data_IF_152236647643
#
_entry.id   IF_152236647643
#
_cell.length_a   1.000
_cell.length_b   1.000
_cell.length_c   1.000
_cell.angle_alpha   90.00
_cell.angle_beta   90.00
_cell.angle_gamma   90.00
#
_symmetry.space_group_name_H-M   'P 1'
#
loop_
_entity.id
_entity.type
_entity.pdbx_description
1 polymer ?
#
# COMPACT_ATOMS: atom_id res chain seq x y z
N UNK A 1 4.90 8.36 -30.71
CA UNK A 1 3.90 7.19 -30.53
C UNK A 1 4.52 6.27 -30.10
N UNK A 2 5.54 5.40 -31.15
CA UNK A 2 6.56 4.13 -31.41
C UNK A 2 6.78 4.24 -29.95
N UNK A 3 7.57 4.77 -29.23
CA UNK A 3 8.18 4.68 -28.00
C UNK A 3 7.41 4.65 -26.97
N UNK A 4 6.05 4.80 -26.63
CA UNK A 4 5.20 4.32 -25.91
C UNK A 4 4.71 3.19 -26.17
N UNK A 5 4.37 3.00 -27.46
CA UNK A 5 3.95 1.92 -27.47
C UNK A 5 4.89 0.91 -27.15
N UNK A 6 6.14 1.16 -27.46
CA UNK A 6 7.12 0.23 -27.26
C UNK A 6 7.01 -0.41 -25.46
N UNK A 7 6.95 0.72 -24.21
CA UNK A 7 7.32 0.55 -23.23
C UNK A 7 6.20 -0.13 -22.84
N UNK A 8 5.01 -0.24 -23.01
CA UNK A 8 3.99 -0.68 -22.64
C UNK A 8 4.11 -2.61 -23.75
N UNK A 9 4.46 -2.55 -24.30
CA UNK A 9 4.93 -4.36 -25.29
C UNK A 9 5.78 -4.42 -23.76
N UNK A 10 7.06 -3.67 -23.46
CA UNK A 10 7.54 -4.18 -22.70
C UNK A 10 7.23 -4.63 -21.04
N UNK A 11 5.79 -3.51 -20.90
CA UNK A 11 5.14 -4.21 -19.55
C UNK A 11 4.65 -5.27 -19.94
N UNK A 12 4.13 -5.16 -20.85
CA UNK A 12 2.95 -6.44 -21.53
C UNK A 12 3.76 -7.82 -21.47
N UNK A 13 5.02 -7.77 -21.83
CA UNK A 13 6.16 -9.30 -21.74
C UNK A 13 6.39 -9.99 -20.09
N UNK A 14 6.34 -8.43 -19.18
CA UNK A 14 6.76 -8.81 -17.75
C UNK A 14 5.48 -9.00 -17.27
N UNK A 15 4.32 -9.00 -17.57
CA UNK A 15 2.81 -9.86 -17.05
C UNK A 15 2.67 -11.07 -17.80
N UNK A 16 3.06 -11.24 -18.76
CA UNK A 16 3.38 -12.61 -19.48
C UNK A 16 4.36 -13.45 -18.46
N UNK A 17 5.13 -13.08 -18.12
CA UNK A 17 5.75 -13.59 -16.95
C UNK A 17 4.88 -14.18 -15.53
N UNK A 18 3.79 -13.54 -15.64
CA UNK A 18 3.53 -13.70 -14.09
C UNK A 18 2.85 -15.48 -14.27
N UNK A 19 2.49 -15.82 -15.02
CA UNK A 19 2.24 -17.36 -15.13
C UNK A 19 3.11 -18.28 -15.69
N UNK A 20 4.61 -17.99 -15.45
CA UNK A 20 5.88 -18.70 -15.20
C UNK A 20 5.91 -18.36 -13.85
N UNK A 21 6.06 -17.11 -13.10
CA UNK A 21 6.77 -17.33 -11.77
C UNK A 21 5.98 -17.43 -10.92
N UNK A 22 6.45 -18.73 -9.82
CA UNK A 22 5.66 -19.18 -9.11
C UNK A 22 5.61 -18.14 -7.23
N UNK A 23 6.69 -17.17 -7.65
CA UNK A 23 6.94 -16.01 -6.67
C UNK A 23 5.08 -15.50 -6.81
N UNK A 24 4.86 -14.86 -7.57
CA UNK A 24 3.80 -14.16 -7.96
C UNK A 24 2.29 -14.74 -7.42
N UNK A 25 2.12 -16.22 -7.91
CA UNK A 25 1.12 -17.35 -7.42
C UNK A 25 1.42 -16.96 -5.60
N UNK A 26 2.24 -17.23 -5.20
CA UNK A 26 2.32 -17.70 -3.54
C UNK A 26 2.28 -16.08 -3.45
N UNK A 27 2.66 -14.65 -3.82
CA UNK A 27 1.98 -13.78 -3.29
C UNK A 27 0.72 -13.17 -3.07
N UNK A 28 -0.05 -13.58 -4.36
CA UNK A 28 -1.67 -13.45 -4.18
C UNK A 28 -1.78 -14.36 -3.41
N UNK A 29 -1.45 -15.39 -2.99
CA UNK A 29 -1.96 -16.87 -2.08
C UNK A 29 -2.07 -16.38 -0.39
N UNK A 30 -0.98 -15.84 -0.25
CA UNK A 30 -0.31 -14.99 0.97
C UNK A 30 -1.55 -13.88 1.38
N UNK A 31 -1.21 -12.92 0.00
CA UNK A 31 -2.45 -11.75 0.38
C UNK A 31 -4.16 -12.04 0.49
N UNK A 32 -4.69 -13.59 0.11
CA UNK A 32 -5.76 -14.02 0.39
C UNK A 32 -5.60 -14.19 1.51
N UNK A 33 -4.46 -15.13 1.81
CA UNK A 33 -4.51 -15.88 3.58
C UNK A 33 -4.79 -14.42 4.62
N UNK A 34 -3.72 -13.03 4.29
CA UNK A 34 -3.66 -12.33 4.91
C UNK A 34 -5.07 -12.04 5.33
N UNK A 35 -5.59 -11.39 3.97
CA UNK A 35 -7.07 -11.06 3.96
C UNK A 35 -8.28 -11.36 4.58
N UNK A 36 -7.90 -12.92 4.66
CA UNK A 36 -8.53 -14.20 5.61
C UNK A 36 -8.71 -14.04 7.30
N UNK A 37 -7.56 -13.86 7.44
CA UNK A 37 -6.84 -13.83 8.88
C UNK A 37 -7.48 -12.25 9.22
N UNK A 38 -7.30 -11.35 8.66
CA UNK A 38 -7.62 -9.68 8.62
C UNK A 38 -9.25 -9.95 9.35
N UNK A 39 -10.05 -10.07 8.14
CA UNK A 39 -11.43 -10.32 7.81
C UNK A 39 -12.03 -11.41 9.25
N UNK A 40 -11.12 -11.91 9.92
CA UNK A 40 -12.01 -13.07 10.45
C UNK A 40 -11.67 -12.18 12.32
N UNK A 41 -11.24 -11.22 12.47
CA UNK A 41 -11.08 -10.11 13.31
C UNK A 41 -12.22 -9.36 13.14
N UNK A 42 -12.40 -9.05 11.98
CA UNK A 42 -13.59 -7.53 11.50
C UNK A 42 -15.32 -8.66 12.25
N UNK A 43 -15.27 -9.74 11.14
CA UNK A 43 -16.47 -10.92 11.40
C UNK A 43 -16.87 -11.25 12.58
N UNK A 44 -16.06 -11.74 13.48
CA UNK A 44 -16.05 -12.11 14.60
C UNK A 44 -16.47 -11.18 15.76
N UNK A 45 -16.20 -9.82 15.38
CA UNK A 45 -17.12 -8.47 16.10
C UNK A 45 -18.40 -8.38 15.56
N UNK A 46 -18.65 -8.10 14.51
CA UNK A 46 -19.92 -8.51 13.94
C UNK A 46 -20.58 -9.47 14.42
N UNK A 47 -20.64 -10.90 14.35
CA UNK A 47 -21.14 -12.05 15.29
C UNK A 47 -21.21 -11.74 16.44
N UNK A 48 -20.32 -11.08 17.33
CA UNK A 48 -20.72 -11.14 18.82
C UNK A 48 -21.54 -9.96 18.92
N UNK A 49 -21.87 -8.74 17.69
CA UNK A 49 -22.99 -7.65 18.04
C UNK A 49 -23.98 -8.22 17.51
N UNK A 50 -24.44 -9.26 17.32
CA UNK A 50 -25.20 -9.98 16.14
C UNK A 50 -25.99 -8.58 14.87
N UNK A 51 -24.72 -7.88 14.85
CA UNK A 51 -24.90 -6.65 13.51
C UNK A 51 -24.65 -6.81 12.19
N UNK A 52 -24.68 -6.39 11.48
CA UNK A 52 -24.68 -6.54 9.54
C UNK A 52 -24.21 -5.40 9.48
N UNK A 53 -22.92 -5.90 8.76
CA UNK A 53 -21.70 -4.83 8.00
C UNK A 53 -22.15 -3.98 6.82
N UNK A 54 -21.45 -3.01 6.75
CA UNK A 54 -21.76 -2.45 4.70
C UNK A 54 -20.41 -3.31 4.58
N UNK A 55 -20.70 -3.86 2.91
CA UNK A 55 -19.47 -4.82 2.12
C UNK A 55 -18.02 -4.41 2.06
N UNK A 56 -17.76 -2.60 2.00
CA UNK A 56 -16.84 -2.35 1.75
C UNK A 56 -15.99 -1.74 3.64
N UNK A 57 -16.86 -1.87 4.58
CA UNK A 57 -16.50 -1.70 6.20
C UNK A 57 -15.61 -2.82 6.27
N UNK A 58 -15.38 -4.10 6.45
CA UNK A 58 -14.24 -4.77 6.28
C UNK A 58 -12.86 -4.53 5.94
N UNK A 59 -12.87 -4.01 4.68
CA UNK A 59 -11.72 -2.84 3.77
C UNK A 59 -11.41 -1.71 4.70
N UNK A 60 -12.64 -0.64 4.84
CA UNK A 60 -12.23 0.23 5.75
C UNK A 60 -11.25 -0.11 7.14
N UNK A 61 -12.12 -1.10 7.87
CA UNK A 61 -11.31 -1.35 8.91
C UNK A 61 -10.10 -2.14 9.03
N UNK A 62 -10.14 -2.97 8.18
CA UNK A 62 -8.77 -3.66 7.84
C UNK A 62 -7.70 -2.60 7.27
N UNK A 63 -7.96 -1.73 6.82
CA UNK A 63 -6.76 -0.58 6.33
C UNK A 63 -6.53 0.36 7.00
N UNK A 64 -7.47 0.84 8.07
CA UNK A 64 -7.45 2.03 8.95
C UNK A 64 -6.16 1.62 10.03
N UNK A 65 -5.64 -0.08 10.41
CA UNK A 65 -4.80 -0.23 10.85
C UNK A 65 -3.51 -0.12 10.36
N UNK A 66 -2.14 1.09 10.92
CA UNK A 66 -1.20 0.72 10.64
C UNK A 66 -0.33 -0.39 9.76
N UNK A 67 -0.57 -1.17 11.18
CA UNK A 67 0.45 -2.75 10.64
C UNK A 67 -0.56 -3.49 9.88
N UNK A 68 -1.56 -3.19 9.52
CA UNK A 68 -2.51 -4.12 8.34
C UNK A 68 -1.78 -3.60 7.08
N UNK A 69 -1.81 -2.33 6.92
CA UNK A 69 -1.24 -1.55 5.64
C UNK A 69 0.39 -2.08 5.36
N UNK A 70 0.88 -2.14 6.62
CA UNK A 70 2.51 -2.18 6.41
C UNK A 70 2.46 -4.07 5.98
N UNK A 71 1.70 -4.61 6.65
CA UNK A 71 2.01 -6.48 5.99
C UNK A 71 1.63 -6.85 4.98
N UNK A 72 0.20 -5.61 4.11
CA UNK A 72 -0.03 -5.90 2.78
C UNK A 72 0.90 -5.21 1.59
N UNK A 73 2.01 -4.15 2.12
CA UNK A 73 2.79 -4.05 1.73
C UNK A 73 4.23 -4.66 1.61
N UNK A 74 4.70 -5.16 2.72
CA UNK A 74 5.79 -6.47 3.20
C UNK A 74 5.03 -7.67 1.72
N UNK A 75 3.74 -7.60 1.36
CA UNK A 75 3.36 -8.70 -0.07
C UNK A 75 3.96 -8.18 -0.96
N UNK A 76 3.93 -7.00 -1.44
CA UNK A 76 4.00 -6.06 -2.24
C UNK A 76 5.66 -5.98 -2.67
N UNK A 77 6.30 -6.03 -1.35
CA UNK A 77 8.16 -6.47 -1.91
C UNK A 77 8.25 -7.68 -2.32
N UNK A 78 7.96 -8.57 -1.60
CA UNK A 78 8.10 -10.06 -2.42
C UNK A 78 7.66 -9.98 -3.55
N UNK A 79 6.30 -9.34 -4.46
CA UNK A 79 5.97 -9.75 -5.58
C UNK A 79 7.00 -8.91 -6.70
N UNK A 80 7.90 -7.94 -6.16
CA UNK A 80 8.43 -6.84 -7.00
C UNK A 80 10.17 -7.14 -5.92
N UNK A 81 10.04 -8.58 -5.59
CA UNK A 81 11.60 -8.58 -5.10
C UNK A 81 12.86 -8.87 -6.39
N UNK A 82 12.46 -9.71 -7.71
CA UNK A 82 13.52 -9.38 -8.52
C UNK A 82 13.67 -8.12 -9.23
N UNK A 83 13.21 -7.14 -9.09
CA UNK A 83 13.66 -5.62 -9.55
C UNK A 83 14.61 -5.48 -9.37
N UNK A 84 15.20 -5.03 -10.86
CA UNK A 84 14.55 -4.44 -12.10
C UNK A 84 14.15 -5.88 -12.90
N UNK A 85 13.04 -6.28 -13.87
CA UNK A 85 12.95 -7.40 -13.66
C UNK A 85 13.14 -7.27 -15.34
N UNK A 86 14.78 -8.26 -15.01
CA UNK A 86 15.45 -8.65 -16.83
C UNK A 86 15.42 -10.05 -16.62
N UNK A 87 14.57 -10.23 -18.02
CA UNK A 87 14.39 -11.70 -18.49
C UNK A 87 15.16 -12.13 -19.57
N UNK A 88 14.96 -13.07 -19.84
CA UNK A 88 16.11 -13.01 -21.41
C UNK A 88 15.57 -12.09 -22.49
N UNK A 89 14.59 -11.80 -22.59
CA UNK A 89 14.43 -10.49 -23.38
C UNK A 89 14.66 -9.50 -23.51
N UNK A 90 15.13 -8.98 -22.48
CA UNK A 90 15.89 -7.86 -21.83
C UNK A 90 17.51 -7.26 -22.55
N UNK A 91 18.08 -7.74 -23.47
CA UNK A 91 19.06 -7.51 -24.18
C UNK A 91 18.25 -7.02 -25.28
N UNK A 92 17.69 -8.11 -25.63
CA UNK A 92 17.24 -7.49 -27.00
C UNK A 92 16.19 -6.50 -27.24
N UNK A 93 15.82 -6.10 -26.34
CA UNK A 93 14.80 -4.64 -26.03
C UNK A 93 16.25 -3.50 -25.93
N UNK A 94 16.98 -3.85 -25.12
CA UNK A 94 18.18 -3.09 -24.84
C UNK A 94 19.14 -2.67 -25.77
N UNK A 95 19.22 -3.28 -27.22
CA UNK A 95 19.68 -3.32 -28.65
C UNK A 95 18.58 -2.54 -29.43
N UNK A 96 17.67 -2.88 -29.14
CA UNK A 96 16.44 -2.31 -30.08
C UNK A 96 16.42 -1.06 -29.59
N UNK A 97 15.94 -0.43 -28.59
CA UNK A 97 15.72 0.77 -27.86
C UNK A 97 16.68 1.21 -26.97
N UNK A 98 15.95 2.67 -26.34
CA UNK A 98 16.65 3.51 -25.75
C UNK A 98 16.57 2.63 -24.20
N UNK A 99 17.56 2.96 -23.29
CA UNK A 99 17.95 2.08 -21.91
C UNK A 99 16.46 3.22 -21.01
N UNK A 100 16.11 4.80 -21.35
CA UNK A 100 15.03 5.21 -20.87
C UNK A 100 13.63 4.90 -21.17
N UNK A 101 13.44 4.44 -22.35
CA UNK A 101 12.21 3.62 -22.51
C UNK A 101 11.86 2.65 -22.17
N UNK A 102 12.98 1.43 -22.05
CA UNK A 102 13.22 0.21 -21.54
C UNK A 102 12.31 0.81 -19.62
N UNK A 103 13.14 1.65 -18.81
CA UNK A 103 12.76 2.06 -17.84
C UNK A 103 11.29 2.81 -17.54
N UNK A 104 10.69 3.09 -18.71
CA UNK A 104 9.29 3.51 -18.65
C UNK A 104 8.45 2.09 -18.91
N UNK A 105 8.76 1.19 -19.50
CA UNK A 105 8.25 -0.10 -19.43
C UNK A 105 8.32 -0.67 -17.96
N UNK A 106 9.01 -0.61 -17.44
CA UNK A 106 8.94 -1.20 -16.04
C UNK A 106 8.42 -0.24 -15.22
N UNK A 107 8.32 0.83 -15.31
CA UNK A 107 7.84 2.10 -14.38
C UNK A 107 5.90 1.60 -14.62
N UNK A 108 5.47 1.74 -15.87
CA UNK A 108 4.35 1.32 -16.73
C UNK A 108 3.95 0.22 -15.59
N UNK A 109 4.63 -1.01 -15.59
CA UNK A 109 4.02 -2.54 -15.10
C UNK A 109 4.33 -2.17 -13.74
N UNK A 110 5.44 -1.97 -12.88
CA UNK A 110 5.23 -1.45 -11.26
C UNK A 110 3.51 -0.42 -10.83
N UNK A 111 3.32 0.14 -11.57
CA UNK A 111 2.25 0.50 -11.30
C UNK A 111 0.78 -0.05 -11.78
N UNK A 112 0.93 -0.40 -12.59
CA UNK A 112 -0.13 -1.37 -13.10
C UNK A 112 -0.45 -2.67 -12.19
N UNK A 113 0.97 -3.30 -12.04
CA UNK A 113 1.18 -4.26 -10.95
C UNK A 113 0.59 -4.02 -9.41
N UNK A 114 0.38 -2.90 -9.32
CA UNK A 114 0.34 -2.11 -7.67
C UNK A 114 -1.23 -2.07 -7.69
N UNK A 115 -1.94 -1.46 -8.70
CA UNK A 115 -3.26 -1.46 -9.03
C UNK A 115 -4.22 -2.84 -8.97
N UNK A 116 -3.75 -4.19 -10.03
CA UNK A 116 -3.93 -5.03 -9.59
C UNK A 116 -3.71 -5.52 -8.69
N UNK A 117 -2.80 -5.24 -7.44
CA UNK A 117 -2.97 -6.09 -5.99
C UNK A 117 -3.37 -5.19 -4.89
N UNK A 118 -4.34 -4.00 -5.44
CA UNK A 118 -4.93 -3.50 -4.52
C UNK A 118 -6.26 -3.80 -4.92
N UNK A 119 -6.68 -3.51 -5.86
CA UNK A 119 -8.18 -3.95 -6.48
C UNK A 119 -8.14 -5.78 -5.85
N UNK A 120 -7.30 -6.36 -5.79
CA UNK A 120 -7.46 -7.78 -5.38
C UNK A 120 -7.74 -8.04 -4.02
N UNK A 121 -7.00 -6.59 -3.13
CA UNK A 121 -7.23 -6.77 -1.70
C UNK A 121 -8.69 -6.57 -0.81
N UNK A 122 -8.93 -5.32 -2.28
CA UNK A 122 -10.11 -5.29 -1.88
C UNK A 122 -11.50 -5.99 -1.78
N UNK A 123 -11.13 -6.54 -3.34
CA UNK A 123 -12.18 -7.57 -3.82
C UNK A 123 -12.08 -8.92 -2.78
N UNK A 124 -11.08 -9.49 -2.39
CA UNK A 124 -10.87 -10.32 -1.26
C UNK A 124 -11.80 -9.83 -0.18
N UNK A 125 -11.34 -8.78 0.09
CA UNK A 125 -11.74 -8.05 1.42
C UNK A 125 -13.67 -8.09 1.38
N UNK A 126 -13.93 -7.86 0.43
CA UNK A 126 -15.46 -7.52 0.50
C UNK A 126 -15.89 -8.55 0.11
N UNK A 127 -15.70 -10.19 -0.86
CA UNK A 127 -15.78 -11.53 -0.95
C UNK A 127 -16.28 -11.95 0.65
N UNK A 128 -15.17 -11.93 1.69
CA UNK A 128 -14.85 -12.02 2.96
C UNK A 128 -16.10 -11.74 3.62
N UNK A 129 -16.35 -10.48 3.48
CA UNK A 129 -17.40 -9.41 3.70
C UNK A 129 -19.04 -9.81 3.49
N UNK A 130 -19.03 -10.15 2.72
CA UNK A 130 -20.38 -10.42 1.45
C UNK A 130 -21.60 -11.18 2.21
N UNK A 131 -21.04 -12.14 3.09
CA UNK A 131 -22.06 -12.82 3.85
C UNK A 131 -22.82 -12.34 5.16
N UNK A 132 -22.22 -11.68 5.59
CA UNK A 132 -22.49 -10.39 6.53
C UNK A 132 -23.14 -8.79 6.39
N UNK A 133 -23.19 -8.87 4.99
CA UNK A 133 -23.51 -7.04 4.56
C UNK A 133 -24.07 -6.83 4.21
N UNK A 134 -24.81 -5.47 3.94
CA UNK A 134 -25.60 -4.73 3.42
C UNK A 134 -24.82 -3.76 2.35
N UNK A 135 -25.60 -3.25 0.86
CA UNK A 135 -25.19 -2.35 0.11
C UNK A 135 -25.33 -1.11 -0.26
N UNK A 136 -25.86 -0.90 0.94
CA UNK A 136 -26.52 0.66 1.31
C UNK A 136 -24.98 1.39 1.99
N UNK A 137 -25.85 3.15 1.49
CA UNK A 137 -24.60 3.95 1.59
C UNK A 137 -24.56 4.84 2.90
N UNK A 138 -24.37 3.39 4.19
CA UNK A 138 -24.66 4.17 5.36
C UNK A 138 -24.37 3.41 6.33
N UNK A 139 -23.19 4.04 6.97
CA UNK A 139 -22.47 3.66 8.39
C UNK A 139 -23.28 1.86 9.04
N UNK A 140 -22.80 1.09 9.06
CA UNK A 140 -23.51 -0.48 9.95
C UNK A 140 -24.07 0.07 11.53
N UNK A 141 -24.85 -0.49 12.31
CA UNK A 141 -24.96 -0.51 13.62
C UNK A 141 -24.03 -0.58 14.20
N UNK A 142 -22.79 -1.82 14.26
CA UNK A 142 -21.48 -2.33 14.18
C UNK A 142 -20.12 -1.07 14.54
N UNK A 143 -20.42 -0.25 13.44
CA UNK A 143 -19.54 0.57 13.44
C UNK A 143 -19.99 2.15 14.23
N UNK A 144 -21.53 2.11 14.42
CA UNK A 144 -22.44 2.95 15.38
C UNK A 144 -21.71 2.52 16.47
N UNK A 145 -21.92 1.31 17.34
CA UNK A 145 -21.85 0.55 18.35
C UNK A 145 -20.02 0.86 19.15
N UNK A 146 -19.63 0.37 18.12
CA UNK A 146 -17.67 0.71 18.46
C UNK A 146 -17.43 2.36 18.50
N UNK A 147 -18.05 3.88 17.81
CA UNK A 147 -17.70 4.75 17.55
C UNK A 147 -18.60 5.47 19.04
N UNK A 148 -19.20 5.05 19.29
CA UNK A 148 -20.18 5.76 20.23
C UNK A 148 -20.47 5.02 21.55
N UNK A 149 -20.09 3.59 21.49
CA UNK A 149 -19.93 2.82 22.73
C UNK A 149 -19.17 2.70 24.10
N UNK A 150 -17.71 3.43 23.41
CA UNK A 150 -16.89 3.70 24.42
C UNK A 150 -16.12 2.02 24.86
N UNK A 151 -16.09 1.27 23.75
CA UNK A 151 -14.85 0.01 24.10
C UNK A 151 -13.84 -0.28 24.02
N UNK A 152 -13.09 -0.62 24.84
CA UNK A 152 -11.53 -0.50 25.23
C UNK A 152 -10.64 0.09 23.93
N UNK A 153 -9.77 0.41 24.06
CA UNK A 153 -8.74 0.21 23.32
C UNK A 153 -8.56 -0.13 22.21
N UNK A 154 -9.27 -0.15 21.16
CA UNK A 154 -9.28 -0.94 19.32
C UNK A 154 -9.07 0.00 18.79
N UNK A 155 -8.28 0.44 17.93
CA UNK A 155 -7.90 1.46 16.95
C UNK A 155 -9.23 1.35 15.83
N UNK A 156 -10.01 1.30 15.96
CA UNK A 156 -11.27 0.73 15.28
C UNK A 156 -11.39 2.45 14.96
N UNK A 157 -10.94 2.57 12.78
CA UNK A 157 -10.86 3.57 12.14
C UNK A 157 -12.42 3.73 11.85
N UNK A 158 -13.53 3.55 12.69
CA UNK A 158 -14.23 4.51 13.39
C UNK A 158 -14.34 5.40 14.06
N UNK A 159 -13.32 6.42 13.84
CA UNK A 159 -13.33 7.57 15.00
C UNK A 159 -14.99 7.96 14.49
N UNK A 160 -15.78 8.51 15.32
CA UNK A 160 -17.10 9.08 15.15
C UNK A 160 -16.44 10.37 13.99
N UNK A 161 -15.85 11.50 14.41
CA UNK A 161 -15.31 11.96 13.15
C UNK A 161 -15.45 11.78 12.00
N UNK A 162 -15.16 10.47 12.00
CA UNK A 162 -15.10 9.71 10.33
C UNK A 162 -16.64 9.72 9.56
N UNK A 163 -17.26 9.05 10.63
CA UNK A 163 -18.93 8.80 10.41
C UNK A 163 -19.46 10.09 9.75
N UNK A 164 -19.08 10.85 11.09
CA UNK A 164 -19.50 12.43 10.40
C UNK A 164 -19.58 12.77 9.59
N UNK A 165 -17.77 13.33 9.06
CA UNK A 165 -17.74 13.69 7.57
C UNK A 165 -17.77 12.87 6.56
N UNK A 166 -18.32 11.36 6.98
CA UNK A 166 -18.28 10.65 4.85
C UNK A 166 -19.11 9.53 4.97
N UNK A 167 -19.60 9.27 4.21
CA UNK A 167 -20.34 8.42 3.56
C UNK A 167 -19.16 6.91 3.29
N UNK A 168 -19.50 5.56 3.65
CA UNK A 168 -18.83 4.70 3.64
C UNK A 168 -18.17 4.33 2.53
N UNK A 169 -18.68 4.57 0.96
CA UNK A 169 -18.32 4.23 -0.27
C UNK A 169 -17.19 5.25 -0.63
N UNK A 170 -16.92 6.88 -0.10
CA UNK A 170 -16.44 7.71 0.12
C UNK A 170 -15.02 7.48 1.22
N UNK A 171 -15.73 6.57 2.02
CA UNK A 171 -14.32 6.62 2.67
C UNK A 171 -13.59 5.36 2.13
N UNK A 172 -14.34 4.06 1.82
CA UNK A 172 -13.89 3.27 1.37
C UNK A 172 -12.51 3.66 -0.42
N UNK A 173 -13.30 4.73 -0.86
CA UNK A 173 -12.31 5.37 -1.94
C UNK A 173 -11.25 5.99 -1.65
N UNK A 174 -11.30 7.32 -0.48
CA UNK A 174 -10.40 7.27 -0.14
C UNK A 174 -8.71 6.48 0.79
N UNK A 175 -9.79 5.61 1.43
CA UNK A 175 -8.53 4.58 2.02
C UNK A 175 -7.64 4.04 0.67
N UNK A 176 -8.66 3.15 -0.42
CA UNK A 176 -8.16 2.65 -1.52
C UNK A 176 -6.82 3.74 -1.95
N UNK A 177 -6.98 5.12 -2.33
CA UNK A 177 -6.28 5.83 -2.58
C UNK A 177 -5.10 5.88 -1.59
N UNK A 178 -5.30 6.03 -0.37
CA UNK A 178 -4.15 5.68 0.25
C UNK A 178 -3.24 4.69 0.47
N UNK A 179 -3.76 3.77 0.61
CA UNK A 179 -3.09 2.38 0.54
C UNK A 179 -2.12 2.23 -0.58
N UNK A 180 -3.06 2.66 -1.96
CA UNK A 180 -2.50 2.67 -3.31
C UNK A 180 -1.56 3.83 -3.60
N UNK A 181 -1.65 4.77 -2.89
CA UNK A 181 -0.39 5.75 -3.11
C UNK A 181 0.69 5.11 -2.51
N UNK A 182 0.49 4.50 -1.26
CA UNK A 182 1.33 4.80 -0.46
C UNK A 182 2.56 3.41 -0.89
N UNK A 183 1.58 2.26 -1.39
CA UNK A 183 2.43 1.11 -1.93
C UNK A 183 2.58 1.36 -3.27
N UNK A 184 2.39 2.49 -4.11
CA UNK A 184 2.69 2.51 -5.55
C UNK A 184 4.28 3.14 -4.65
N UNK A 185 3.99 4.26 -4.02
CA UNK A 185 5.81 4.69 -3.13
C UNK A 185 6.56 3.33 -2.49
N UNK A 186 6.29 3.10 -1.96
CA UNK A 186 7.15 1.50 -1.87
C UNK A 186 7.52 1.36 -2.93
N UNK A 187 6.67 0.74 -4.10
CA UNK A 187 6.87 -0.26 -5.43
C UNK A 187 8.34 0.87 -6.33
N UNK A 188 7.96 2.13 -6.30
CA UNK A 188 8.89 3.14 -7.08
C UNK A 188 10.27 3.64 -6.31
N UNK A 189 9.88 3.59 -4.86
CA UNK A 189 11.47 3.56 -4.48
C UNK A 189 12.12 2.42 -4.59
N UNK A 190 12.01 1.13 -4.69
CA UNK A 190 12.37 -0.08 -4.34
C UNK A 190 13.02 -0.02 -5.58
N UNK A 191 12.35 0.87 -6.92
CA UNK A 191 12.91 0.18 -8.49
C UNK A 191 14.12 1.58 -8.08
N UNK A 192 13.84 2.82 -8.04
CA UNK A 192 15.25 3.74 -7.47
C UNK A 192 16.20 3.25 -6.40
N UNK A 193 16.24 2.56 -5.70
CA UNK A 193 17.12 1.63 -4.94
C UNK A 193 17.77 0.60 -5.86
N UNK A 194 16.44 -0.22 -6.28
CA UNK A 194 17.98 -1.44 -7.00
C UNK A 194 18.64 -0.73 -8.31
N UNK A 195 18.20 0.39 -8.83
CA UNK A 195 18.65 0.87 -10.07
C UNK A 195 20.21 1.79 -9.27
N UNK A 196 19.89 2.19 -7.96
CA UNK A 196 21.02 3.23 -7.79
C UNK A 196 22.17 2.26 -6.84
N UNK A 197 21.94 1.37 -6.26
CA UNK A 197 22.78 0.49 -5.23
C UNK A 197 22.60 -0.61 -5.74
N UNK A 198 22.24 -1.50 -6.54
CA UNK A 198 21.87 -2.64 -6.96
C UNK A 198 20.89 -3.46 -6.41
N UNK A 199 20.71 -4.90 -6.54
CA UNK A 199 19.28 -5.30 -6.91
C UNK A 199 18.50 -5.64 -5.37
N UNK A 200 19.92 -5.55 -3.89
CA UNK A 200 18.97 -6.45 -3.34
C UNK A 200 18.84 -4.78 -1.83
N UNK A 201 19.62 -3.56 -2.48
CA UNK A 201 19.09 -2.57 -1.87
C UNK A 201 17.70 -2.38 -1.95
N UNK A 202 17.39 -2.45 -3.09
CA UNK A 202 15.72 -2.06 -2.57
C UNK A 202 14.96 -2.53 -1.64
N UNK A 203 15.14 -4.04 -2.07
CA UNK A 203 14.37 -4.63 -0.86
C UNK A 203 14.54 -4.55 0.74
N UNK A 204 15.75 -4.18 0.74
CA UNK A 204 16.63 -3.66 2.08
C UNK A 204 15.66 -2.52 2.59
N UNK A 205 16.07 -1.85 1.48
CA UNK A 205 15.19 -0.38 2.00
C UNK A 205 13.83 -0.14 2.18
N UNK A 206 13.45 -0.81 1.01
CA UNK A 206 11.68 -0.96 1.12
C UNK A 206 11.35 -1.42 2.62
N UNK A 207 12.01 -2.48 3.39
CA UNK A 207 11.55 -3.30 4.56
C UNK A 207 11.88 -1.93 5.76
N UNK A 208 13.24 -1.69 5.43
CA UNK A 208 13.41 0.11 6.21
C UNK A 208 12.83 0.82 6.15
N UNK A 209 11.97 1.20 5.38
CA UNK A 209 10.74 2.38 5.30
C UNK A 209 9.75 1.95 5.76
N UNK A 210 9.64 0.43 5.45
CA UNK A 210 8.37 -0.28 6.52
C UNK A 210 8.10 -0.32 7.96
N UNK A 211 9.57 -0.18 8.46
CA UNK A 211 10.16 -0.58 9.59
C UNK A 211 10.54 0.48 10.24
N UNK A 212 10.60 1.65 9.73
CA UNK A 212 10.83 2.62 10.15
C UNK A 212 9.14 3.55 10.52
N UNK A 213 8.37 3.08 9.65
CA UNK A 213 6.81 3.41 9.61
C UNK A 213 6.00 2.43 10.98
N UNK A 214 6.85 1.69 10.84
CA UNK A 214 6.32 0.86 12.15
C UNK A 214 6.86 1.24 14.05
N UNK A 215 8.03 1.93 13.64
CA UNK A 215 8.56 2.35 15.18
C UNK A 215 8.01 3.98 15.09
N UNK A 216 7.48 4.37 14.40
CA UNK A 216 6.36 5.33 14.56
C UNK A 216 5.13 5.44 14.42
N UNK A 217 4.83 4.11 14.78
CA UNK A 217 3.26 3.82 14.90
C UNK A 217 3.12 4.45 16.30
N UNK A 218 2.28 5.30 16.55
CA UNK A 218 1.92 5.88 17.99
C UNK A 218 2.06 4.73 18.97
N UNK A 219 1.05 3.71 19.14
CA UNK A 219 1.10 2.78 19.65
C UNK A 219 2.55 2.28 20.72
N UNK A 220 3.66 1.99 19.21
CA UNK A 220 4.67 1.25 19.32
C UNK A 220 5.96 2.02 20.28
N UNK A 221 5.58 3.67 19.43
CA UNK A 221 6.39 4.80 20.08
C UNK A 221 5.79 5.40 22.11
N UNK A 222 4.58 5.31 21.90
CA UNK A 222 4.11 5.19 23.30
C UNK A 222 4.75 4.35 24.21
N UNK A 223 5.02 2.85 23.89
CA UNK A 223 5.47 1.93 24.60
C UNK A 223 6.89 1.38 24.82
N UNK A 224 7.41 2.70 23.77
CA UNK A 224 8.96 2.61 23.85
C UNK A 224 9.70 3.64 24.33
N UNK A 225 8.89 4.64 24.63
CA UNK A 225 9.28 5.97 25.49
C UNK A 225 8.79 6.67 26.75
N UNK A 226 7.33 5.86 27.09
CA UNK A 226 6.77 5.86 28.31
C UNK A 226 6.09 7.34 28.56
N UNK A 227 5.19 7.96 27.37
CA UNK A 227 5.14 9.89 27.45
C UNK A 227 3.83 9.99 28.29
N UNK A 228 3.58 11.10 29.11
CA UNK A 228 2.82 11.63 29.82
C UNK A 228 1.30 12.08 28.71
N UNK A 229 0.42 11.95 29.29
CA UNK A 229 -0.68 12.24 28.28
C UNK A 229 -0.87 13.68 27.08
N UNK A 230 -0.14 15.43 28.09
CA UNK A 230 0.05 16.29 27.34
C UNK A 230 1.13 15.93 25.57
N UNK A 231 2.01 15.33 25.83
CA UNK A 231 2.80 14.67 25.50
C UNK A 231 2.56 13.82 24.10
N UNK A 232 1.33 12.86 24.42
CA UNK A 232 1.08 12.16 23.45
C UNK A 232 0.33 12.61 22.56
N UNK A 233 -0.63 13.89 22.46
CA UNK A 233 -1.26 14.24 21.44
C UNK A 233 0.40 15.05 20.53
N UNK A 234 0.98 15.59 21.09
CA UNK A 234 2.16 15.86 19.88
C UNK A 234 3.33 14.92 19.58
N UNK A 235 3.57 14.15 19.53
CA UNK A 235 3.92 12.81 19.63
C UNK A 235 2.99 11.90 18.22
N UNK A 236 1.59 12.23 18.65
CA UNK A 236 0.79 11.54 17.48
C UNK A 236 0.84 12.16 16.12
N UNK A 237 1.42 13.96 16.30
CA UNK A 237 0.88 14.69 15.39
C UNK A 237 2.34 14.48 14.59
N UNK A 238 3.64 14.40 15.12
CA UNK A 238 4.62 14.43 14.67
C UNK A 238 4.79 12.65 14.01
N UNK A 239 3.90 12.05 14.42
CA UNK A 239 4.40 10.20 14.09
C UNK A 239 3.45 10.29 12.94
N UNK A 240 2.22 11.16 12.95
CA UNK A 240 1.46 11.38 11.68
C UNK A 240 1.90 12.30 10.44
N UNK A 241 2.89 13.63 10.56
CA UNK A 241 3.65 13.83 9.59
C UNK A 241 5.04 13.17 9.25
N UNK A 242 5.43 12.39 10.02
CA UNK A 242 6.87 11.80 9.85
C UNK A 242 7.18 10.41 8.79
N UNK A 243 5.62 9.81 9.63
CA UNK A 243 5.67 7.96 9.01
C UNK A 243 5.02 8.31 7.93
N UNK A 244 5.82 7.56 6.89
CA UNK A 244 4.85 7.21 5.59
C UNK A 244 3.90 6.47 5.58
N UNK A 245 3.83 5.46 6.61
CA UNK A 245 2.64 4.58 6.63
C UNK A 245 1.58 5.12 7.59
N UNK A 246 1.87 6.25 8.33
CA UNK A 246 0.99 6.72 9.15
C UNK A 246 0.02 7.87 8.10
N UNK A 247 0.42 8.35 7.55
CA UNK A 247 0.44 9.49 6.11
C UNK A 247 -0.88 8.07 5.49
N UNK A 248 -0.26 7.15 5.08
CA UNK A 248 -1.58 6.08 4.60
C UNK A 248 -2.43 5.58 5.61
N UNK A 249 -2.12 5.50 6.64
CA UNK A 249 -3.84 5.48 7.61
C UNK A 249 -4.51 5.84 7.72
N UNK A 250 -5.98 6.09 7.49
CA UNK A 250 -6.92 7.06 7.54
C UNK A 250 -7.30 7.96 8.56
N UNK A 251 -7.07 6.84 9.94
CA UNK A 251 -7.41 7.48 11.20
C UNK A 251 -6.31 8.77 11.77
N UNK A 252 -5.36 8.64 10.83
CA UNK A 252 -4.22 9.16 10.97
C UNK A 252 -4.04 10.50 10.22
N UNK A 253 -5.47 11.23 9.74
CA UNK A 253 -5.73 12.31 8.80
C UNK A 253 -6.78 13.14 10.21
N UNK A 254 -6.26 14.63 9.50
CA UNK A 254 -7.48 16.01 10.25
C UNK A 254 -8.55 15.95 9.30
N UNK A 255 -9.45 15.65 10.18
CA UNK A 255 -11.16 16.08 9.49
C UNK A 255 -11.15 17.77 9.93
N UNK A 256 -10.08 18.56 10.13
CA UNK A 256 -10.63 19.63 10.56
C UNK A 256 -10.74 20.25 11.64
N UNK A 257 -10.43 19.01 12.85
CA UNK A 257 -10.61 19.65 14.27
C UNK A 257 -8.92 19.29 14.80
N UNK A 258 -8.21 18.96 14.31
CA UNK A 258 -6.64 18.38 14.52
C UNK A 258 -5.65 19.21 13.53
N UNK A 259 -4.32 18.96 14.14
CA UNK A 259 -3.21 19.35 13.05
C UNK A 259 -2.28 18.28 12.79
N UNK A 260 -3.28 16.86 12.36
CA UNK A 260 -2.87 16.07 11.55
C UNK A 260 -2.74 16.41 10.17
N UNK A 261 -1.95 15.82 9.24
CA UNK A 261 -2.29 16.30 7.91
C UNK A 261 -3.30 15.71 7.24
N UNK A 262 -3.97 16.99 6.66
CA UNK A 262 -4.99 17.00 5.71
C UNK A 262 -4.83 15.47 4.86
N UNK A 263 -5.69 14.94 4.86
CA UNK A 263 -6.15 13.44 3.49
C UNK A 263 -5.40 14.30 2.13
N UNK A 264 -6.32 15.33 1.94
CA UNK A 264 -5.49 15.63 0.45
C UNK A 264 -4.27 16.54 0.29
N UNK A 265 -3.66 16.63 1.32
CA UNK A 265 -2.20 17.11 1.49
C UNK A 265 -0.94 15.73 1.59
N UNK A 266 -1.47 14.59 2.37
CA UNK A 266 -0.64 13.32 2.07
C UNK A 266 -1.12 12.64 1.03
N UNK A 267 -1.93 12.30 0.50
CA UNK A 267 -1.79 12.45 -1.22
C UNK A 267 -1.03 13.16 -2.14
N UNK A 268 -1.00 14.32 -2.59
CA UNK A 268 -0.04 15.69 -2.62
C UNK A 268 0.85 14.94 -2.72
N UNK A 269 1.58 15.14 -1.11
CA UNK A 269 2.81 14.59 -0.61
C UNK A 269 3.20 13.14 -1.41
N UNK A 270 2.58 12.15 -1.44
CA UNK A 270 2.53 10.98 -1.98
C UNK A 270 3.15 11.46 -3.66
N UNK A 271 2.24 12.12 -4.03
CA UNK A 271 1.96 12.23 -5.87
C UNK A 271 3.57 13.14 -6.30
N UNK A 272 3.89 13.80 -5.19
CA UNK A 272 5.32 14.70 -5.71
C UNK A 272 6.41 13.66 -5.15
N UNK A 273 6.39 12.88 -3.85
CA UNK A 273 7.31 11.62 -3.94
C UNK A 273 7.50 10.97 -5.18
N UNK A 274 6.29 10.79 -5.76
CA UNK A 274 6.09 9.34 -7.16
C UNK A 274 7.15 9.93 -7.66
N UNK A 275 6.63 11.31 -8.32
CA UNK A 275 6.84 11.88 -9.63
C UNK A 275 8.52 11.66 -9.02
N UNK A 276 8.65 12.19 -8.29
CA UNK A 276 10.47 12.43 -7.96
C UNK A 276 11.18 11.52 -7.64
N UNK A 277 10.93 10.03 -7.44
CA UNK A 277 11.63 9.12 -7.55
C UNK A 277 11.47 8.85 -9.13
N UNK A 278 10.36 8.65 -10.13
CA UNK A 278 10.56 8.72 -11.14
C UNK A 278 11.37 9.18 -11.89
N UNK A 279 11.41 10.56 -11.84
CA UNK A 279 12.76 11.21 -12.48
C UNK A 279 13.77 11.25 -11.91
N UNK A 280 14.02 10.66 -10.56
CA UNK A 280 15.82 10.26 -10.17
C UNK A 280 15.73 8.96 -11.03
N UNK A 281 15.30 8.32 -10.96
CA UNK A 281 15.29 6.72 -11.72
C UNK A 281 15.35 6.74 -13.24
N UNK A 282 14.79 7.95 -13.75
CA UNK A 282 15.19 8.74 -15.22
C UNK A 282 16.37 9.25 -15.18
N UNK A 283 16.76 9.73 -14.60
CA UNK A 283 18.05 9.88 -14.28
C UNK A 283 19.27 9.25 -14.09
N UNK A 284 19.62 7.98 -13.40
CA UNK A 284 20.36 6.99 -13.22
C UNK A 284 20.30 5.85 -13.55
N UNK A 285 19.12 5.72 -14.60
CA UNK A 285 19.75 4.90 -15.39
C UNK A 285 20.34 5.21 -16.65
N UNK A 286 20.90 5.97 -16.90
CA UNK A 286 21.81 6.25 -17.90
C UNK A 286 23.26 5.62 -17.79
N UNK A 287 23.47 6.01 -16.07
CA UNK A 287 24.85 5.51 -15.53
C UNK A 287 24.64 3.47 -14.97
N UNK A 288 23.64 3.17 -15.72
CA UNK A 288 23.05 2.28 -15.09
C UNK A 288 23.77 0.26 -15.83
N UNK A 289 24.55 -0.43 -14.81
CA UNK A 289 25.46 -1.33 -15.75
C UNK A 289 24.32 -2.99 -16.03
N UNK A 290 23.81 -2.95 -16.55
CA UNK A 290 23.00 -4.64 -17.04
C UNK A 290 23.72 -5.86 -17.27
N UNK A 291 23.75 -6.57 -15.83
CA UNK A 291 24.83 -7.87 -15.67
C UNK A 291 23.24 -8.56 -16.43
N UNK A 292 23.67 -9.82 -17.70
CA UNK A 292 23.02 -10.21 -17.93
C UNK A 292 23.63 -11.89 -17.47
N UNK A 293 23.12 -12.76 -16.57
CA UNK A 293 23.64 -14.03 -15.75
C UNK A 293 22.97 -14.52 -17.65
N UNK A 294 23.48 -15.50 -17.73
CA UNK A 294 23.66 -16.34 -19.13
C UNK A 294 23.25 -17.56 -18.27
N UNK A 295 22.19 -18.31 -18.63
CA UNK A 295 21.70 -19.67 -18.23
C UNK A 295 22.40 -20.24 -19.11
N UNK A 296 22.92 -20.87 -19.13
CA UNK A 296 23.44 -21.87 -19.68
C UNK A 296 22.74 -22.90 -19.80
N UNK A 297 22.03 -23.48 -20.71
CA UNK A 297 21.21 -24.54 -20.78
C UNK A 297 20.95 -25.60 -20.14
#
# INVERSE_FOLDING_TARGET
MRDIKQAFWIAGQNFYGWKKSPRIWMTFILAAILCLMLSDQIISHAIKYETILQVFEPFIWTYGDASSVMLSSLLLILLFADMPFISQATPYWLVRTKRKIWLAGQIIYVILATVIYNIFLAVMLGIMGAPFSFTGNVWSETAAMLGYGGGESITVPVSIKTMESSTPYMCAAIVFGLVLLYTLFIAVLMLFLNLAAGNMAGVIGAFAVSLYGLLLNPDVFRKLFHFTESQEYRANVFCGWLSPLNQATFPMHSFGYDYLPGIGMSMFIFAILIIALIGLSAVRIKGYNFSFTQTNE
#
